data_IF_913108883329
#
_entry.id   IF_913108883329
#
_cell.length_a   1.000
_cell.length_b   1.000
_cell.length_c   1.000
_cell.angle_alpha   90.00
_cell.angle_beta   90.00
_cell.angle_gamma   90.00
#
_symmetry.space_group_name_H-M   'P 1'
#
loop_
_entity.id
_entity.type
_entity.pdbx_description
1 polymer ?
#
# COMPACT_ATOMS: atom_id res chain seq x y z
N UNK A 1 9.55 15.39 -11.79
CA UNK A 1 10.57 14.94 -11.31
C UNK A 1 10.28 14.64 -9.69
N UNK A 2 10.57 14.15 -8.39
CA UNK A 2 10.60 13.77 -7.24
C UNK A 2 11.84 13.84 -6.48
N UNK A 3 12.20 14.66 -5.80
CA UNK A 3 13.63 14.35 -4.87
C UNK A 3 13.62 15.19 -3.38
N UNK A 4 14.72 15.00 -2.45
CA UNK A 4 14.99 15.47 -1.43
C UNK A 4 16.24 15.54 -1.27
N UNK A 5 16.67 16.69 -1.31
CA UNK A 5 18.21 17.09 -0.94
C UNK A 5 18.43 17.39 0.48
N UNK A 6 19.19 17.01 1.30
CA UNK A 6 19.83 17.37 2.91
C UNK A 6 20.72 18.65 2.66
N UNK A 7 20.70 19.44 3.34
CA UNK A 7 21.41 21.01 3.49
C UNK A 7 21.61 20.85 4.56
N UNK A 8 23.30 21.84 5.23
CA UNK A 8 23.64 22.09 6.64
C UNK A 8 22.60 22.86 7.53
N UNK A 9 21.30 23.72 6.71
CA UNK A 9 20.26 24.08 7.59
C UNK A 9 19.41 23.56 7.54
N UNK A 10 18.52 22.74 6.92
CA UNK A 10 17.71 22.16 6.94
C UNK A 10 17.21 21.15 4.56
N UNK A 11 16.19 21.26 4.87
CA UNK A 11 15.94 19.97 3.49
C UNK A 11 15.42 21.17 2.29
N UNK A 12 15.93 20.86 1.09
CA UNK A 12 14.84 21.34 0.03
C UNK A 12 14.33 20.04 -0.47
N UNK A 13 13.05 20.28 -0.99
CA UNK A 13 12.19 19.72 -1.93
C UNK A 13 11.89 19.97 -3.23
N UNK A 14 11.93 18.90 -4.53
CA UNK A 14 11.56 18.98 -5.18
C UNK A 14 9.67 18.57 -5.45
N UNK A 15 9.10 18.87 -5.43
CA UNK A 15 7.55 17.81 -5.51
C UNK A 15 7.03 18.45 -7.18
N UNK A 16 7.14 17.59 -8.17
CA UNK A 16 6.75 17.47 -9.49
C UNK A 16 7.59 18.51 -10.51
N UNK A 17 6.41 19.36 -11.02
CA UNK A 17 7.02 20.33 -11.53
C UNK A 17 7.18 21.62 -10.53
N UNK A 18 6.74 21.98 -9.76
CA UNK A 18 7.32 22.62 -9.05
C UNK A 18 8.44 23.34 -8.78
N UNK A 19 8.93 24.58 -8.17
CA UNK A 19 10.08 25.05 -8.18
C UNK A 19 10.62 24.50 -6.65
N UNK A 20 11.77 24.20 -6.54
CA UNK A 20 12.33 23.63 -5.58
C UNK A 20 11.90 24.41 -4.44
N UNK A 21 11.29 23.68 -2.65
CA UNK A 21 11.24 24.53 -1.79
C UNK A 21 12.40 23.88 -0.47
N UNK A 22 12.65 24.99 0.19
CA UNK A 22 13.26 24.76 1.52
C UNK A 22 12.09 24.58 2.53
N UNK A 23 12.47 23.57 3.53
CA UNK A 23 11.85 23.89 4.73
C UNK A 23 13.25 23.61 6.15
N UNK A 24 12.89 23.53 6.97
CA UNK A 24 13.89 23.19 8.32
C UNK A 24 14.38 21.77 8.66
N UNK A 25 12.51 21.02 8.12
CA UNK A 25 12.82 19.45 8.36
C UNK A 25 11.78 18.59 7.48
N UNK A 26 12.11 17.45 6.97
CA UNK A 26 11.57 16.45 6.58
C UNK A 26 11.04 15.09 6.57
N UNK A 27 9.67 14.54 6.63
CA UNK A 27 9.30 13.88 7.39
C UNK A 27 9.15 12.58 6.15
N UNK A 28 9.80 11.77 5.60
CA UNK A 28 9.19 10.47 4.13
C UNK A 28 8.48 10.05 4.76
N UNK A 29 7.06 9.72 4.28
CA UNK A 29 5.70 8.80 4.37
C UNK A 29 6.14 8.20 3.04
N UNK A 30 6.57 7.74 2.52
CA UNK A 30 6.75 7.16 1.32
C UNK A 30 7.08 5.49 1.67
N UNK A 31 7.07 4.41 0.37
CA UNK A 31 7.46 3.41 0.87
C UNK A 31 8.97 3.09 0.70
N UNK A 32 9.62 2.30 1.53
CA UNK A 32 11.21 2.59 1.53
C UNK A 32 11.86 2.62 0.17
N UNK A 33 11.18 1.71 -0.99
CA UNK A 33 12.10 1.57 -2.37
C UNK A 33 11.98 3.03 -2.82
N UNK A 34 10.51 3.73 -2.76
CA UNK A 34 10.27 5.54 -3.32
C UNK A 34 10.95 6.03 -2.42
N UNK A 35 11.28 6.12 -1.13
CA UNK A 35 12.45 6.91 -0.26
C UNK A 35 13.42 6.58 -1.17
N UNK A 36 14.07 5.88 -1.22
CA UNK A 36 15.55 5.87 -1.77
C UNK A 36 16.00 6.09 -3.55
N UNK A 37 14.82 6.26 -3.90
CA UNK A 37 14.72 7.17 -4.98
C UNK A 37 14.24 9.01 -4.76
N UNK A 38 14.03 8.93 -3.41
CA UNK A 38 13.60 10.64 -3.43
C UNK A 38 14.67 11.21 -3.13
N UNK A 39 15.68 10.15 -2.04
CA UNK A 39 16.85 10.86 -1.56
C UNK A 39 18.13 11.21 -2.66
N UNK A 40 18.29 12.63 -2.64
CA UNK A 40 19.29 13.08 -3.43
C UNK A 40 20.56 12.36 -3.31
N UNK A 41 21.19 12.25 -2.56
CA UNK A 41 22.21 11.29 -1.70
C UNK A 41 22.31 10.29 -0.73
N UNK A 42 21.62 9.07 -0.69
CA UNK A 42 21.40 8.04 0.65
C UNK A 42 22.52 7.54 0.77
N UNK A 43 22.84 7.56 2.26
CA UNK A 43 24.09 6.97 3.00
C UNK A 43 24.08 5.50 3.04
N UNK A 44 25.08 5.37 3.01
CA UNK A 44 25.19 3.83 3.04
C UNK A 44 24.37 2.95 3.96
N UNK A 45 23.85 3.40 5.24
CA UNK A 45 23.03 2.62 5.81
C UNK A 45 21.58 3.17 5.62
N UNK A 46 21.39 3.83 5.36
CA UNK A 46 19.88 4.06 4.73
C UNK A 46 19.40 3.16 3.31
N UNK A 47 20.24 3.27 2.53
CA UNK A 47 20.11 2.24 1.68
C UNK A 47 20.14 0.58 2.02
N UNK A 48 21.10 0.35 3.01
CA UNK A 48 21.03 -0.84 4.39
C UNK A 48 19.73 -1.61 4.58
N UNK A 49 18.87 -0.14 5.06
CA UNK A 49 17.47 -1.17 6.08
C UNK A 49 17.00 -0.42 4.82
N UNK A 50 16.54 0.79 4.61
CA UNK A 50 15.33 0.98 3.17
C UNK A 50 15.40 -0.10 1.82
N UNK A 51 16.46 -0.66 1.86
CA UNK A 51 16.24 -1.43 0.58
C UNK A 51 16.17 -3.11 1.23
N UNK A 52 16.24 -3.43 2.61
CA UNK A 52 16.13 -4.58 3.29
C UNK A 52 14.52 -5.21 2.81
N UNK A 53 13.38 -4.41 2.53
CA UNK A 53 11.78 -4.18 2.87
C UNK A 53 11.50 -4.91 1.70
N UNK A 54 10.77 -6.15 1.58
CA UNK A 54 10.71 -7.01 0.41
C UNK A 54 9.01 -6.45 0.20
N UNK A 55 8.46 -6.52 -0.98
CA UNK A 55 6.77 -6.17 -1.08
C UNK A 55 6.67 -7.68 -1.56
N UNK A 56 5.35 -7.85 -1.49
CA UNK A 56 4.16 -8.83 -2.09
C UNK A 56 3.03 -8.24 -3.38
N UNK A 57 3.16 -8.56 -4.32
CA UNK A 57 2.24 -7.53 -5.21
C UNK A 57 0.50 -8.30 -4.68
N UNK A 58 -0.29 -7.67 -4.43
CA UNK A 58 -1.63 -8.03 -3.91
C UNK A 58 -2.20 -7.55 -4.98
N UNK A 59 -3.08 -8.20 -5.69
CA UNK A 59 -4.02 -7.96 -6.80
C UNK A 59 -5.45 -7.59 -6.06
N UNK A 60 -6.13 -6.08 -5.96
CA UNK A 60 -7.26 -6.13 -5.07
C UNK A 60 -8.20 -5.96 -6.46
N UNK A 61 -9.59 -6.28 -6.16
CA UNK A 61 -10.44 -6.58 -6.96
C UNK A 61 -12.16 -6.55 -6.40
N UNK A 62 -12.70 -5.11 -6.81
CA UNK A 62 -13.55 -4.89 -6.38
C UNK A 62 -14.78 -5.75 -7.25
N UNK A 63 -15.86 -7.02 -6.41
CA UNK A 63 -16.96 -7.95 -7.01
C UNK A 63 -17.82 -7.76 -6.60
N UNK A 64 -18.69 -8.74 -7.59
CA UNK A 64 -20.13 -8.59 -6.50
C UNK A 64 -20.14 -10.47 -6.76
N UNK A 65 -19.14 -10.94 -6.96
CA UNK A 65 -19.42 -12.66 -7.35
C UNK A 65 -19.19 -13.57 -6.24
N UNK A 66 -20.16 -13.86 -5.44
CA UNK A 66 -20.82 -14.63 -4.31
C UNK A 66 -19.97 -16.05 -4.79
N UNK A 67 -19.67 -16.26 -5.59
CA UNK A 67 -19.02 -17.79 -5.41
C UNK A 67 -17.91 -17.83 -4.99
N UNK A 68 -17.36 -16.82 -4.69
CA UNK A 68 -15.48 -17.00 -4.39
C UNK A 68 -15.85 -16.87 -2.68
N UNK A 69 -17.16 -16.96 -2.03
CA UNK A 69 -17.27 -16.61 -0.68
C UNK A 69 -18.07 -18.29 -0.34
N UNK A 70 -17.37 -18.75 1.05
CA UNK A 70 -18.06 -19.72 1.91
C UNK A 70 -19.07 -20.49 0.89
N UNK A 71 -19.72 -21.61 0.76
CA UNK A 71 -20.76 -22.02 0.25
C UNK A 71 -21.41 -21.99 1.24
N UNK A 72 -21.16 -22.54 2.68
CA UNK A 72 -21.98 -22.63 3.82
C UNK A 72 -22.97 -20.82 3.91
N UNK A 73 -23.91 -20.26 4.18
CA UNK A 73 -24.39 -19.27 4.25
C UNK A 73 -23.51 -18.56 5.73
N UNK A 74 -24.16 -19.20 6.71
CA UNK A 74 -24.02 -18.53 8.03
C UNK A 74 -22.21 -18.80 8.53
N UNK A 75 -21.44 -19.07 7.42
CA UNK A 75 -19.46 -19.34 7.69
C UNK A 75 -19.60 -17.85 6.67
N UNK A 76 -20.08 -17.19 6.13
CA UNK A 76 -19.75 -16.28 5.44
C UNK A 76 -19.61 -14.95 6.20
N UNK A 77 -18.32 -14.68 6.61
CA UNK A 77 -17.78 -13.28 7.83
C UNK A 77 -17.74 -12.21 7.13
N UNK A 78 -17.42 -10.92 7.37
CA UNK A 78 -16.83 -9.71 6.68
C UNK A 78 -15.27 -9.54 6.33
N UNK A 79 -14.97 -10.86 6.49
CA UNK A 79 -13.52 -11.41 5.92
C UNK A 79 -13.30 -13.08 5.37
N UNK A 80 -13.59 -13.24 4.12
CA UNK A 80 -13.03 -14.74 4.45
C UNK A 80 -11.72 -14.80 3.41
N UNK A 81 -11.47 -16.28 4.22
CA UNK A 81 -9.82 -16.30 3.06
C UNK A 81 -10.11 -18.11 1.96
N UNK A 82 -9.38 -18.04 1.61
CA UNK A 82 -9.83 -19.28 0.46
C UNK A 82 -8.14 -19.82 0.00
N UNK A 83 -8.23 -20.85 0.93
CA UNK A 83 -6.84 -20.98 0.52
C UNK A 83 -7.46 -23.00 -0.22
N UNK A 84 -6.65 -22.78 -1.91
CA UNK A 84 -6.12 -24.29 -2.37
C UNK A 84 -5.72 -24.86 -2.29
N UNK A 85 -5.63 -26.20 -2.40
CA UNK A 85 -4.69 -27.30 -2.46
C UNK A 85 -3.55 -27.41 -2.80
N UNK A 86 -3.41 -26.71 -4.20
CA UNK A 86 -2.89 -26.52 -5.48
C UNK A 86 -2.08 -25.36 -5.60
N UNK A 87 -2.21 -23.86 -4.49
CA UNK A 87 -1.56 -23.03 -4.37
C UNK A 87 -1.10 -22.34 -2.92
N UNK A 88 -0.06 -21.78 -3.00
CA UNK A 88 0.44 -21.37 -1.29
C UNK A 88 -0.31 -19.74 -1.27
N UNK A 89 -0.97 -19.27 -2.42
CA UNK A 89 -2.09 -18.24 -2.38
C UNK A 89 -2.89 -18.08 -1.35
N UNK A 90 -3.14 -17.02 -0.75
CA UNK A 90 -4.50 -17.06 -0.08
C UNK A 90 -5.40 -16.08 -0.58
N UNK A 91 -6.37 -16.70 -1.19
CA UNK A 91 -7.40 -15.61 -1.40
C UNK A 91 -8.22 -14.80 -0.65
N UNK A 92 -7.97 -13.58 -0.50
CA UNK A 92 -8.82 -12.80 0.58
C UNK A 92 -10.31 -12.24 0.32
N UNK A 93 -11.35 -12.42 0.35
CA UNK A 93 -12.44 -11.56 0.15
C UNK A 93 -13.39 -10.78 1.38
N UNK A 94 -13.13 -9.40 1.49
CA UNK A 94 -14.04 -8.32 2.45
C UNK A 94 -15.44 -8.41 2.15
N UNK A 95 -16.42 -8.09 2.85
CA UNK A 95 -17.29 -7.88 2.50
C UNK A 95 -17.43 -6.43 2.69
N UNK A 96 -16.98 -5.68 1.90
CA UNK A 96 -16.99 -3.57 2.33
C UNK A 96 -17.95 -3.54 1.79
N UNK A 97 -18.50 -3.74 1.90
CA UNK A 97 -20.98 -3.25 2.34
C UNK A 97 -20.80 -3.52 3.40
N UNK A 98 -20.44 -4.81 4.13
CA UNK A 98 -21.14 -4.90 5.67
C UNK A 98 -19.85 -3.90 6.40
N UNK A 99 -18.43 -3.74 6.22
CA UNK A 99 -17.41 -2.93 7.25
C UNK A 99 -17.93 -1.23 6.78
N UNK A 100 -18.17 -1.11 5.81
CA UNK A 100 -18.45 0.15 5.55
C UNK A 100 -19.73 1.00 5.65
N UNK A 101 -20.60 -0.31 5.69
CA UNK A 101 -22.29 0.16 6.22
C UNK A 101 -22.56 0.73 4.63
N UNK A 102 -22.88 0.72 3.53
CA UNK A 102 -22.76 0.99 2.52
C UNK A 102 -24.19 0.58 2.31
N UNK A 103 -25.10 1.71 2.01
CA UNK A 103 -26.90 1.42 2.01
C UNK A 103 -26.73 0.78 0.73
N UNK A 104 -27.73 0.04 0.40
CA UNK A 104 -28.33 -0.90 -0.53
C UNK A 104 -28.74 -2.51 -0.47
N UNK A 105 -29.54 -2.86 -1.69
CA UNK A 105 -29.51 -4.06 -1.47
C UNK A 105 -28.40 -5.40 -2.24
N UNK A 106 -27.37 -4.58 -3.19
CA UNK A 106 -26.18 -5.09 -3.82
C UNK A 106 -25.07 -4.80 -2.34
N UNK A 107 -24.57 -5.97 -2.29
CA UNK A 107 -23.20 -6.44 -2.16
C UNK A 107 -21.99 -6.48 -3.08
N UNK A 108 -21.09 -5.78 -2.22
CA UNK A 108 -19.91 -5.26 -2.63
C UNK A 108 -18.86 -6.47 -1.68
N UNK A 109 -17.78 -6.92 -3.00
CA UNK A 109 -17.16 -7.65 -1.79
C UNK A 109 -15.50 -7.42 -2.40
#
# INVERSE_FOLDING_TARGET
MHWLRRLPNGVQVQAGEAAPRFFDAAVVAVHPDQALLLLDDPSPYERAVLGAIRYCPNRALLHTDESLLPRRRHARASWNYLITSTSDQVLITYDVSRLMRIPGGRRFW
#
